data_IF_513626923991
#
_entry.id   IF_513626923991
#
_cell.length_a   1.000
_cell.length_b   1.000
_cell.length_c   1.000
_cell.angle_alpha   90.00
_cell.angle_beta   90.00
_cell.angle_gamma   90.00
#
_symmetry.space_group_name_H-M   'P 1'
#
loop_
_entity.id
_entity.type
_entity.pdbx_description
1 polymer ?
#
# COMPACT_ATOMS: atom_id res chain seq x y z
N UNK A 1 -6.73 27.62 -8.82
CA UNK A 1 -6.83 26.73 -8.01
C UNK A 1 -5.60 26.77 -6.89
N UNK A 2 -5.28 27.75 -5.93
CA UNK A 2 -4.72 27.77 -4.73
C UNK A 2 -4.60 26.15 -4.51
N UNK A 3 -3.71 25.67 -4.54
CA UNK A 3 -3.01 24.35 -3.89
C UNK A 3 -2.72 24.72 -2.52
N UNK A 4 -3.63 24.04 -1.74
CA UNK A 4 -3.50 24.45 -0.33
C UNK A 4 -1.95 23.67 0.03
N UNK A 5 -0.80 23.97 -0.06
CA UNK A 5 0.64 23.56 0.45
C UNK A 5 0.33 23.72 1.65
N UNK A 6 1.31 22.30 2.55
CA UNK A 6 1.09 21.89 3.70
C UNK A 6 2.66 22.77 4.00
N UNK A 7 2.70 23.32 4.72
CA UNK A 7 3.64 24.23 5.61
C UNK A 7 4.35 23.35 6.54
N UNK A 8 5.45 23.76 6.85
CA UNK A 8 6.39 22.88 8.21
C UNK A 8 5.54 23.42 9.69
N UNK A 9 5.03 24.72 9.47
CA UNK A 9 4.79 25.06 10.57
C UNK A 9 3.40 24.50 10.93
N UNK A 10 2.45 23.98 10.32
CA UNK A 10 1.24 23.68 9.65
C UNK A 10 1.26 22.03 10.40
N UNK A 11 2.37 21.27 9.81
CA UNK A 11 2.73 20.24 10.14
C UNK A 11 2.86 20.20 11.79
N UNK A 12 3.73 21.08 12.30
CA UNK A 12 4.32 20.80 13.49
C UNK A 12 2.94 21.15 14.55
N UNK A 13 1.87 22.09 14.01
CA UNK A 13 0.50 22.08 14.35
C UNK A 13 0.01 21.13 14.68
N UNK A 14 0.15 20.32 13.37
CA UNK A 14 -1.19 19.08 13.59
C UNK A 14 0.00 17.79 15.07
N UNK A 15 1.02 17.98 14.46
CA UNK A 15 1.73 16.93 15.54
C UNK A 15 1.36 16.98 17.01
N UNK A 16 1.36 18.19 17.30
CA UNK A 16 0.74 18.60 18.50
C UNK A 16 -0.89 18.13 18.63
N UNK A 17 -1.42 18.38 17.87
CA UNK A 17 -2.90 18.27 17.77
C UNK A 17 -3.30 16.84 18.03
N UNK A 18 -2.31 15.94 16.87
CA UNK A 18 -2.26 14.60 16.65
C UNK A 18 -1.54 13.43 18.00
N UNK A 19 -0.64 14.34 18.62
CA UNK A 19 -0.13 14.03 19.80
C UNK A 19 1.00 12.78 19.33
N UNK A 20 1.14 13.20 17.89
CA UNK A 20 2.69 12.40 17.60
C UNK A 20 3.46 13.44 17.10
N UNK A 21 4.92 12.47 17.25
CA UNK A 21 6.64 13.11 17.07
C UNK A 21 6.22 13.81 15.40
N UNK A 22 7.01 14.80 15.56
CA UNK A 22 7.30 15.63 13.93
C UNK A 22 7.67 14.52 13.10
N UNK A 23 8.64 14.03 13.35
CA UNK A 23 9.07 13.19 12.30
C UNK A 23 8.36 11.69 11.82
N UNK A 24 7.16 11.24 12.87
CA UNK A 24 6.54 10.46 12.37
C UNK A 24 5.55 10.92 11.70
N UNK A 25 5.10 12.18 11.87
CA UNK A 25 3.69 12.49 10.87
C UNK A 25 4.35 12.80 9.69
N UNK A 26 5.57 13.00 10.04
CA UNK A 26 6.68 14.03 8.62
C UNK A 26 6.69 12.79 7.39
N UNK A 27 7.06 11.68 8.31
CA UNK A 27 6.21 10.26 7.27
C UNK A 27 5.02 9.69 6.80
N UNK A 28 4.30 9.58 7.59
CA UNK A 28 2.85 9.50 7.32
C UNK A 28 2.06 10.80 6.23
N UNK A 29 2.87 11.70 6.42
CA UNK A 29 2.45 13.11 5.29
C UNK A 29 3.26 12.12 4.13
N UNK A 30 4.52 12.28 4.08
CA UNK A 30 5.21 11.56 2.96
C UNK A 30 4.28 10.49 2.23
N UNK A 31 4.44 9.35 2.99
CA UNK A 31 3.26 7.85 2.88
C UNK A 31 2.07 8.52 1.86
N UNK A 32 1.29 9.31 2.72
CA UNK A 32 0.16 9.71 2.00
C UNK A 32 -0.12 10.77 0.72
N UNK A 33 1.18 11.36 0.54
CA UNK A 33 1.54 11.97 -0.70
C UNK A 33 1.64 11.00 -1.50
N UNK A 34 2.39 10.24 -1.38
CA UNK A 34 3.07 8.76 -2.20
C UNK A 34 1.74 8.13 -2.65
N UNK A 35 1.35 7.62 -1.50
CA UNK A 35 -0.05 7.03 -2.36
C UNK A 35 -0.76 7.56 -3.39
N UNK A 36 -1.16 9.14 -3.25
CA UNK A 36 -2.51 9.83 -3.63
C UNK A 36 -1.21 9.99 -4.95
N UNK A 37 0.13 10.12 -4.85
CA UNK A 37 0.84 10.64 -6.63
C UNK A 37 0.76 9.14 -7.33
N UNK A 38 0.57 7.74 -6.20
CA UNK A 38 0.69 6.41 -7.21
C UNK A 38 -0.89 6.61 -7.92
N UNK A 39 -1.96 6.93 -7.06
CA UNK A 39 -3.20 6.88 -7.39
C UNK A 39 -3.42 7.67 -8.86
N UNK A 40 -2.44 8.94 -9.16
CA UNK A 40 -2.69 9.45 -10.25
C UNK A 40 -2.20 8.92 -11.17
N UNK A 41 -1.79 8.00 -11.41
CA UNK A 41 -0.45 7.09 -12.48
C UNK A 41 -1.58 6.17 -13.28
N UNK A 42 -1.32 6.00 -14.66
CA UNK A 42 -1.85 4.69 -15.07
C UNK A 42 -1.49 3.45 -14.34
N UNK A 43 -0.39 3.57 -13.60
CA UNK A 43 0.01 2.06 -12.95
C UNK A 43 -0.98 1.60 -12.18
N UNK A 44 -1.72 2.61 -11.05
CA UNK A 44 -2.63 2.43 -10.55
C UNK A 44 -3.41 1.31 -10.75
N UNK A 45 -4.33 1.31 -12.02
CA UNK A 45 -5.02 0.27 -12.16
C UNK A 45 -4.78 -1.38 -11.86
N UNK A 46 -3.27 -1.49 -11.67
CA UNK A 46 -3.23 -2.59 -11.19
C UNK A 46 -2.49 -2.93 -10.58
N UNK A 47 -2.72 -2.07 -9.42
CA UNK A 47 -1.93 -2.26 -8.33
C UNK A 47 -3.11 -2.16 -7.04
N UNK A 48 -2.75 -3.63 -6.90
CA UNK A 48 -3.90 -3.91 -5.80
C UNK A 48 -3.21 -3.47 -4.34
N UNK A 49 -3.80 -2.58 -3.22
CA UNK A 49 -3.35 -2.78 -1.90
C UNK A 49 -3.45 -3.27 -0.94
N UNK A 50 -2.06 -4.06 -0.26
CA UNK A 50 -2.71 -5.28 0.34
C UNK A 50 -1.90 -4.65 2.00
N UNK A 51 -2.80 -5.58 2.82
CA UNK A 51 -2.33 -4.88 3.89
C UNK A 51 -2.36 -3.88 4.67
N UNK A 52 -3.29 -3.04 4.69
CA UNK A 52 -3.53 -1.76 4.99
C UNK A 52 -5.18 -1.57 4.70
N UNK A 53 -5.58 -1.17 5.36
CA UNK A 53 -7.26 -1.58 5.83
C UNK A 53 -7.67 -0.10 6.18
N UNK A 54 -6.71 0.93 6.94
CA UNK A 54 -6.84 2.10 7.63
C UNK A 54 -6.13 3.12 7.35
N UNK A 55 -6.64 3.85 6.67
CA UNK A 55 -5.28 5.41 6.24
C UNK A 55 -5.79 6.65 7.45
N UNK A 56 -6.18 6.31 8.33
CA UNK A 56 -6.77 6.99 9.01
C UNK A 56 -5.58 7.44 10.17
N UNK A 57 -5.29 8.17 10.64
CA UNK A 57 -4.41 8.98 12.04
C UNK A 57 -4.09 7.85 12.74
N UNK A 58 -5.25 6.97 13.16
CA UNK A 58 -4.94 5.94 14.33
C UNK A 58 -4.58 4.51 13.23
N UNK A 59 -4.77 4.37 12.13
CA UNK A 59 -4.35 3.29 11.32
C UNK A 59 -3.10 3.25 11.06
N UNK A 60 -2.36 4.59 10.50
CA UNK A 60 -0.95 5.21 10.16
C UNK A 60 -0.22 4.92 11.61
N UNK A 61 -0.76 4.80 13.03
CA UNK A 61 -0.23 4.98 14.54
C UNK A 61 0.08 3.41 14.47
N UNK A 62 -0.60 2.08 14.01
CA UNK A 62 -0.55 0.77 13.65
C UNK A 62 0.59 0.64 13.20
N UNK A 63 0.52 1.16 11.65
CA UNK A 63 0.93 0.70 10.63
C UNK A 63 1.99 1.62 9.98
N UNK A 64 1.92 2.46 10.38
CA UNK A 64 3.15 3.32 9.54
C UNK A 64 4.41 3.14 9.41
N UNK A 65 5.35 1.74 10.52
CA UNK A 65 6.47 1.04 9.96
C UNK A 65 6.80 0.46 8.86
N UNK A 66 5.15 -0.02 8.74
CA UNK A 66 5.17 -1.03 7.08
C UNK A 66 4.95 -0.51 5.97
N UNK A 67 5.92 -1.33 5.45
CA UNK A 67 6.08 -1.07 3.64
C UNK A 67 4.59 -1.05 3.18
N UNK A 68 3.95 -0.12 1.84
CA UNK A 68 2.77 -0.03 0.98
C UNK A 68 3.71 -1.07 0.27
N UNK A 69 2.48 -1.96 0.55
CA UNK A 69 2.53 -3.33 -0.13
C UNK A 69 1.78 -3.86 -1.45
N UNK A 70 1.96 -4.13 -2.42
CA UNK A 70 0.74 -3.83 -3.89
C UNK A 70 1.46 -5.25 -4.13
N UNK A 71 0.09 -6.01 -4.55
CA UNK A 71 0.21 -7.09 -5.88
C UNK A 71 -0.37 -6.45 -7.11
N UNK A 72 0.86 -7.26 -7.89
CA UNK A 72 0.74 -6.65 -9.14
C UNK A 72 -0.73 -7.51 -9.88
N UNK A 73 -1.71 -6.96 -10.05
CA UNK A 73 -3.18 -7.66 -10.50
C UNK A 73 -3.39 -7.74 -12.11
N UNK A 74 -3.57 -8.75 -12.78
CA UNK A 74 -4.57 -8.56 -14.36
C UNK A 74 -5.87 -7.93 -14.32
N UNK A 75 -5.91 -6.93 -15.51
CA UNK A 75 -7.29 -6.39 -15.47
C UNK A 75 -7.33 -7.24 -16.37
N UNK A 76 -8.71 -8.11 -16.28
CA UNK A 76 -9.62 -8.52 -17.04
C UNK A 76 -9.67 -8.47 -18.76
N UNK A 77 -9.35 -9.38 -19.36
CA UNK A 77 -8.96 -9.26 -20.76
C UNK A 77 -8.32 -8.33 -21.86
N UNK A 78 -7.40 -8.08 -20.90
CA UNK A 78 -6.18 -7.52 -22.14
C UNK A 78 -4.78 -8.53 -21.80
N UNK A 79 -3.98 -8.19 -22.56
CA UNK A 79 -2.84 -9.55 -23.27
C UNK A 79 -2.39 -9.40 -21.47
N UNK A 80 -1.60 -10.82 -20.87
CA UNK A 80 -0.98 -10.94 -19.90
C UNK A 80 0.30 -9.99 -19.97
N UNK A 81 0.66 -9.25 -19.35
CA UNK A 81 1.90 -7.72 -19.10
C UNK A 81 2.07 -8.35 -17.55
N UNK A 82 3.40 -9.05 -17.98
CA UNK A 82 4.18 -9.19 -16.50
C UNK A 82 4.49 -8.06 -16.10
N UNK A 83 4.63 -8.72 -15.07
CA UNK A 83 5.36 -7.67 -13.69
C UNK A 83 7.12 -7.97 -13.82
N UNK A 84 7.52 -6.99 -14.83
CA UNK A 84 8.80 -7.00 -15.06
C UNK A 84 9.59 -5.62 -15.34
N UNK A 85 11.08 -5.59 -15.11
CA UNK A 85 11.99 -4.80 -15.01
C UNK A 85 11.10 -2.83 -15.72
N UNK A 86 10.48 -3.21 -17.19
CA UNK A 86 10.59 -2.63 -17.75
C UNK A 86 9.20 -1.94 -17.38
N UNK A 87 8.20 -2.41 -16.79
CA UNK A 87 7.25 -1.67 -15.94
C UNK A 87 7.97 -0.89 -14.78
N UNK A 88 8.66 -1.53 -13.79
CA UNK A 88 9.14 -0.85 -12.65
C UNK A 88 9.63 0.47 -13.10
N UNK A 89 10.48 -0.13 -14.12
CA UNK A 89 11.44 1.24 -14.14
C UNK A 89 10.37 2.17 -15.12
N UNK A 90 9.42 2.32 -15.39
CA UNK A 90 8.64 2.65 -16.02
C UNK A 90 7.56 3.94 -14.52
N UNK A 91 7.07 3.16 -13.61
CA UNK A 91 6.44 3.18 -12.31
C UNK A 91 7.23 4.06 -11.73
N UNK A 92 8.79 3.68 -11.20
CA UNK A 92 9.74 4.83 -10.43
C UNK A 92 9.73 5.95 -11.40
N UNK A 93 10.22 6.04 -12.67
CA UNK A 93 10.21 7.17 -13.53
C UNK A 93 9.33 8.28 -13.46
N UNK A 94 7.71 7.55 -13.40
CA UNK A 94 6.69 8.72 -13.32
C UNK A 94 6.33 9.33 -12.07
N UNK A 95 6.49 8.33 -11.08
CA UNK A 95 6.65 8.92 -9.52
C UNK A 95 7.93 9.90 -9.41
N UNK A 96 8.79 9.98 -10.00
CA UNK A 96 10.11 10.63 -9.49
C UNK A 96 10.13 11.89 -10.45
N UNK A 97 9.06 11.45 -11.22
CA UNK A 97 8.79 12.84 -12.07
C UNK A 97 7.75 14.07 -11.93
N UNK A 98 7.04 13.46 -10.87
CA UNK A 98 5.72 14.69 -10.33
C UNK A 98 6.64 15.55 -9.34
N UNK A 99 6.34 16.41 -8.82
CA UNK A 99 6.35 17.35 -7.57
C UNK A 99 5.25 17.83 -7.07
N UNK A 100 4.40 17.02 -6.18
CA UNK A 100 3.28 17.16 -5.46
C UNK A 100 3.84 17.91 -3.99
N UNK A 101 3.60 18.89 -3.90
CA UNK A 101 3.62 19.40 -1.88
C UNK A 101 5.17 20.19 -2.13
N UNK A 102 5.98 20.30 -3.66
CA UNK A 102 7.60 20.68 -3.57
C UNK A 102 8.39 19.73 -2.86
N UNK A 103 7.99 18.18 -3.08
CA UNK A 103 8.67 17.05 -2.96
C UNK A 103 8.97 16.36 -3.83
N UNK A 104 10.33 16.43 -3.50
CA UNK A 104 11.43 15.39 -4.30
C UNK A 104 11.15 14.38 -3.62
N UNK A 105 10.96 12.91 -5.02
CA UNK A 105 11.13 11.93 -4.86
C UNK A 105 12.58 11.25 -6.08
N UNK A 106 13.14 10.72 -5.07
CA UNK A 106 14.50 9.61 -5.53
C UNK A 106 14.42 8.28 -5.28
N UNK A 107 14.17 7.09 -6.69
CA UNK A 107 13.59 5.71 -5.90
C UNK A 107 15.33 5.06 -6.79
N UNK A 108 15.17 3.66 -6.31
CA UNK A 108 16.08 2.41 -6.31
C UNK A 108 14.99 1.35 -5.82
N UNK A 109 15.32 0.23 -6.90
CA UNK A 109 14.64 -0.79 -6.70
C UNK A 109 15.57 -2.26 -6.52
N UNK A 110 15.18 -3.05 -5.81
CA UNK A 110 15.90 -4.18 -5.57
C UNK A 110 15.08 -5.48 -6.04
N UNK A 111 15.21 -6.27 -6.82
CA UNK A 111 14.48 -7.86 -7.15
C UNK A 111 14.56 -8.78 -6.18
N UNK A 112 13.76 -9.41 -5.39
CA UNK A 112 13.95 -10.12 -4.20
C UNK A 112 12.80 -10.85 -5.12
N UNK A 113 12.96 -11.84 -5.96
CA UNK A 113 12.44 -12.70 -6.42
C UNK A 113 11.19 -13.57 -5.50
N UNK A 114 9.83 -13.09 -5.92
CA UNK A 114 9.46 -12.77 -7.02
C UNK A 114 9.14 -11.45 -7.23
N UNK A 115 9.19 -10.68 -6.21
CA UNK A 115 8.93 -9.28 -5.71
C UNK A 115 9.82 -8.52 -6.07
N UNK A 116 9.45 -7.53 -6.11
CA UNK A 116 10.25 -5.71 -6.03
C UNK A 116 10.18 -4.92 -5.02
N UNK A 117 11.36 -4.82 -4.50
CA UNK A 117 11.23 -3.64 -3.38
C UNK A 117 11.90 -2.18 -3.85
N UNK A 118 10.76 -1.31 -3.79
CA UNK A 118 11.32 -0.04 -3.95
C UNK A 118 11.67 1.03 -3.13
N UNK A 119 12.79 0.96 -3.17
CA UNK A 119 12.90 2.22 -2.14
C UNK A 119 12.98 3.55 -2.70
N UNK A 120 12.08 4.23 -1.86
CA UNK A 120 11.87 5.59 -2.19
C UNK A 120 12.09 6.67 -0.92
N UNK A 121 12.54 7.44 -1.54
CA UNK A 121 13.23 9.22 -0.47
C UNK A 121 12.95 9.45 -1.07
N UNK A 122 12.08 10.50 0.21
CA UNK A 122 10.91 11.63 -0.17
C UNK A 122 11.47 13.10 0.43
N UNK A 123 12.09 13.79 -0.12
CA UNK A 123 13.15 15.24 0.20
C UNK A 123 12.25 16.16 0.43
N UNK A 124 11.56 16.64 1.61
CA UNK A 124 10.61 17.81 1.89
C UNK A 124 11.37 19.11 2.44
N UNK A 125 11.53 20.20 2.26
CA UNK A 125 12.59 21.52 3.22
C UNK A 125 13.70 20.82 3.36
N UNK A 126 14.18 20.23 3.01
CA UNK A 126 15.49 19.55 3.23
C UNK A 126 15.52 18.40 4.70
N UNK A 127 14.69 17.83 4.54
CA UNK A 127 14.27 16.75 5.33
C UNK A 127 13.59 15.48 4.18
N UNK A 128 14.84 14.34 4.61
CA UNK A 128 14.76 12.96 3.64
C UNK A 128 14.07 12.23 4.38
N UNK A 129 13.42 11.55 4.36
CA UNK A 129 12.60 10.17 4.50
C UNK A 129 12.46 8.86 3.96
N UNK A 130 13.12 7.88 4.22
CA UNK A 130 12.83 6.96 3.13
C UNK A 130 11.50 6.20 3.46
N UNK A 131 10.94 5.59 2.51
CA UNK A 131 9.64 4.46 1.99
C UNK A 131 10.33 3.74 1.55
N UNK A 132 8.81 2.37 1.67
CA UNK A 132 9.67 1.11 0.84
C UNK A 132 8.33 1.13 0.06
N UNK A 133 8.32 0.26 -0.74
CA UNK A 133 7.01 0.06 -1.55
C UNK A 133 7.25 -1.44 -1.69
N UNK A 134 6.68 -2.46 -1.62
CA UNK A 134 6.57 -3.79 -2.14
C UNK A 134 5.90 -3.87 -3.25
N UNK A 135 6.35 -4.66 -4.35
CA UNK A 135 5.03 -5.24 -4.94
C UNK A 135 5.61 -6.51 -6.10
N UNK A 136 4.35 -7.18 -5.59
CA UNK A 136 4.67 -8.61 -5.47
C UNK A 136 3.73 -9.15 -7.33
N UNK A 137 4.03 -9.85 -7.62
CA UNK A 137 3.04 -10.53 -8.63
C UNK A 137 2.10 -11.24 -8.71
N UNK A 138 0.64 -11.03 -8.91
CA UNK A 138 -0.41 -12.62 -8.46
C UNK A 138 0.07 -13.88 -9.70
N UNK A 139 0.68 -14.52 -8.59
CA UNK A 139 0.83 -15.88 -9.20
C UNK A 139 -0.05 -16.93 -9.33
N UNK A 140 -1.79 -16.66 -9.07
CA UNK A 140 -2.52 -17.29 -8.68
C UNK A 140 -3.89 -16.79 -9.58
N UNK A 141 -5.38 -17.46 -9.47
CA UNK A 141 -6.55 -16.93 -9.33
C UNK A 141 -6.93 -16.47 -8.38
N UNK A 142 -7.31 -14.77 -8.18
CA UNK A 142 -7.75 -13.98 -7.03
C UNK A 142 -9.15 -13.47 -7.71
N UNK A 143 -10.00 -13.48 -6.33
CA UNK A 143 -11.08 -12.60 -6.53
C UNK A 143 -11.10 -11.01 -7.11
N UNK A 144 -11.92 -10.47 -7.58
CA UNK A 144 -11.78 -8.83 -8.18
C UNK A 144 -11.81 -8.24 -6.62
N UNK A 145 -10.32 -7.63 -7.31
CA UNK A 145 -10.38 -6.47 -6.38
C UNK A 145 -11.36 -5.23 -5.84
N UNK A 146 -11.48 -4.93 -4.97
CA UNK A 146 -12.48 -4.17 -4.37
C UNK A 146 -12.11 -2.71 -4.55
N UNK A 147 -13.04 -1.74 -4.77
CA UNK A 147 -12.37 -0.27 -5.14
C UNK A 147 -13.05 0.29 -3.25
N UNK A 148 -12.21 1.06 -2.61
CA UNK A 148 -11.93 1.61 -1.61
C UNK A 148 -11.37 2.67 -2.07
N UNK A 149 -12.13 4.37 -0.88
CA UNK A 149 -11.88 5.58 -0.87
C UNK A 149 -10.38 5.52 0.23
N UNK A 150 -9.66 6.29 -0.38
CA UNK A 150 -8.25 7.19 0.67
C UNK A 150 -9.12 8.48 0.36
N UNK A 151 -9.17 8.98 1.60
CA UNK A 151 -9.51 10.00 2.70
C UNK A 151 -8.23 10.90 2.82
N UNK A 152 -7.62 11.75 2.47
CA UNK A 152 -6.40 12.55 3.29
C UNK A 152 -6.60 12.90 4.33
N UNK A 153 -5.92 12.63 4.84
CA UNK A 153 -5.73 13.31 6.62
C UNK A 153 -5.24 14.58 6.60
N UNK A 154 -4.37 14.80 5.78
CA UNK A 154 -3.81 16.64 5.63
C UNK A 154 -4.76 16.80 5.07
N UNK A 155 -5.53 16.64 3.80
CA UNK A 155 -6.39 18.05 3.61
C UNK A 155 -7.60 17.55 3.25
N UNK A 156 -8.61 18.00 4.12
CA UNK A 156 -10.00 17.62 3.93
C UNK A 156 -10.69 17.37 2.36
N UNK A 157 -10.58 17.94 1.12
CA UNK A 157 -11.08 17.89 0.19
C UNK A 157 -10.16 16.74 -0.51
N UNK A 158 -8.99 16.22 -0.29
CA UNK A 158 -8.61 15.64 -1.30
C UNK A 158 -8.87 14.01 -0.96
N UNK A 159 -9.53 13.25 -2.25
CA UNK A 159 -9.48 11.88 -2.20
C UNK A 159 -9.80 11.46 -3.34
N UNK A 160 -8.99 10.19 -3.17
CA UNK A 160 -8.98 9.04 -4.56
C UNK A 160 -9.20 7.65 -4.65
N UNK A 161 -10.06 7.13 -5.33
CA UNK A 161 -9.97 5.32 -5.40
C UNK A 161 -8.82 4.52 -5.99
N UNK A 162 -8.63 3.76 -4.76
CA UNK A 162 -7.69 2.36 -4.73
C UNK A 162 -8.47 1.11 -4.68
N UNK A 163 -7.53 0.22 -5.44
CA UNK A 163 -7.98 -1.03 -5.57
C UNK A 163 -7.36 -2.00 -4.39
N UNK A 164 -8.26 -2.22 -3.66
CA UNK A 164 -7.59 -3.29 -2.42
C UNK A 164 -7.94 -4.49 -2.63
N UNK A 165 -6.58 -5.16 -2.30
CA UNK A 165 -6.16 -6.34 -2.31
C UNK A 165 -7.51 -7.64 -1.77
N UNK A 166 -8.40 -8.36 -2.57
CA UNK A 166 -9.59 -9.52 -1.89
C UNK A 166 -9.21 -9.89 -0.41
N UNK A 167 -10.58 -9.60 0.35
CA UNK A 167 -10.16 -9.88 1.74
C UNK A 167 -10.37 -11.43 1.94
N UNK A 168 -10.71 -12.35 0.89
CA UNK A 168 -11.36 -13.42 0.68
C UNK A 168 -9.87 -13.87 0.07
N UNK A 169 -9.70 -13.97 -0.79
CA UNK A 169 -8.18 -14.16 -1.23
C UNK A 169 -6.86 -14.08 0.02
N UNK A 170 -6.49 -12.90 0.57
CA UNK A 170 -5.85 -12.71 1.43
C UNK A 170 -5.78 -13.68 2.71
N UNK A 171 -7.35 -13.91 3.37
CA UNK A 171 -7.95 -15.22 4.19
C UNK A 171 -7.57 -16.08 3.83
N UNK A 172 -7.23 -16.47 2.52
CA UNK A 172 -6.80 -18.00 1.98
C UNK A 172 -5.46 -18.61 1.86
N UNK A 173 -4.62 -17.15 1.64
CA UNK A 173 -2.93 -17.08 2.16
C UNK A 173 -2.80 -17.38 3.22
N UNK A 174 -3.46 -16.55 4.48
CA UNK A 174 -3.80 -16.74 5.62
C UNK A 174 -3.38 -18.18 6.18
N UNK A 175 -4.61 -18.68 5.81
CA UNK A 175 -5.20 -20.04 6.10
C UNK A 175 -4.48 -21.24 5.48
N UNK A 176 -3.88 -20.94 4.42
CA UNK A 176 -3.03 -21.73 3.59
C UNK A 176 -1.82 -21.53 4.45
N UNK A 177 -0.79 -20.65 4.69
CA UNK A 177 0.22 -20.23 5.86
C UNK A 177 -0.21 -21.21 6.84
N UNK A 178 -0.82 -21.16 7.71
CA UNK A 178 -1.68 -21.93 8.99
C UNK A 178 -1.57 -23.41 9.29
N UNK A 179 -2.20 -23.89 7.34
CA UNK A 179 -2.37 -24.99 7.43
C UNK A 179 -0.73 -26.02 7.23
N UNK A 180 -0.02 -25.26 6.24
CA UNK A 180 1.45 -25.45 5.95
C UNK A 180 2.13 -25.53 7.01
N UNK A 181 2.30 -24.61 7.79
CA UNK A 181 3.67 -24.47 8.83
C UNK A 181 2.89 -24.74 10.19
N UNK A 182 1.52 -25.10 10.55
CA UNK A 182 0.74 -25.25 12.05
C UNK A 182 1.89 -24.73 12.65
N UNK A 183 2.44 -25.49 14.05
CA UNK A 183 3.12 -25.51 14.77
C UNK A 183 4.42 -24.18 14.79
N UNK A 184 5.05 -24.64 13.54
CA UNK A 184 6.40 -24.12 12.97
C UNK A 184 6.41 -22.38 12.59
N UNK A 185 4.98 -21.95 12.37
CA UNK A 185 4.66 -20.55 12.24
C UNK A 185 5.68 -19.50 12.98
N UNK A 186 6.12 -18.52 12.31
CA UNK A 186 6.99 -17.96 12.44
C UNK A 186 6.56 -16.41 13.32
N UNK A 187 5.62 -16.06 13.11
CA UNK A 187 5.05 -15.02 14.00
C UNK A 187 2.94 -15.35 13.97
N UNK A 188 3.16 -14.77 15.47
CA UNK A 188 1.43 -15.19 16.28
C UNK A 188 0.59 -14.24 15.22
N UNK A 189 1.26 -13.03 14.30
CA UNK A 189 0.40 -12.05 13.61
C UNK A 189 -0.74 -12.65 12.35
N UNK A 190 0.36 -13.85 11.46
CA UNK A 190 -1.01 -14.42 10.56
C UNK A 190 -2.05 -14.94 11.73
N UNK A 191 -1.99 -15.33 12.72
CA UNK A 191 -3.17 -15.83 13.17
C UNK A 191 -4.40 -14.75 14.27
N UNK A 192 -3.81 -13.87 14.64
CA UNK A 192 -4.65 -12.28 14.89
C UNK A 192 -4.91 -11.61 13.62
N UNK A 193 -4.50 -11.74 12.59
CA UNK A 193 -4.63 -10.96 11.01
C UNK A 193 -6.06 -12.11 10.81
N UNK A 194 -5.83 -13.19 11.07
CA UNK A 194 -6.75 -13.97 10.36
C UNK A 194 -8.10 -14.18 11.27
N UNK A 195 -7.83 -14.17 12.18
CA UNK A 195 -8.89 -14.27 13.11
C UNK A 195 -9.94 -12.76 13.15
N UNK A 196 -8.81 -11.63 13.09
CA UNK A 196 -9.38 -10.34 13.07
C UNK A 196 -10.19 -9.96 11.75
N UNK A 197 -10.03 -10.46 10.41
CA UNK A 197 -10.55 -10.51 8.99
C UNK A 197 -12.19 -11.00 9.28
N UNK A 198 -12.00 -12.46 9.76
CA UNK A 198 -13.32 -13.28 10.30
C UNK A 198 -14.04 -13.15 11.04
N UNK A 199 -13.37 -11.81 11.98
CA UNK A 199 -14.40 -11.66 12.92
C UNK A 199 -15.40 -10.02 12.58
N UNK A 200 -14.29 -9.51 11.62
CA UNK A 200 -14.58 -8.24 11.17
C UNK A 200 -15.30 -8.09 9.93
N UNK A 201 -15.38 -8.98 8.92
CA UNK A 201 -15.67 -8.87 7.80
C UNK A 201 -16.52 -9.71 6.87
N UNK A 202 -17.70 -9.66 6.26
CA UNK A 202 -18.21 -10.56 5.63
C UNK A 202 -17.37 -11.18 4.43
N UNK A 203 -17.18 -12.56 4.60
CA UNK A 203 -16.29 -12.88 3.76
C UNK A 203 -17.60 -14.42 2.85
N UNK A 204 -16.69 -14.10 1.66
CA UNK A 204 -17.55 -15.90 0.66
C UNK A 204 -16.81 -16.41 1.39
N UNK A 205 -17.09 -17.95 1.52
CA UNK A 205 -16.56 -19.16 1.61
C UNK A 205 -16.07 -19.85 0.27
N UNK A 206 -17.00 -19.13 -0.81
CA UNK A 206 -16.83 -20.11 -1.89
C UNK A 206 -15.27 -19.51 -2.20
N UNK A 207 -14.97 -18.56 -2.35
CA UNK A 207 -13.84 -17.70 -3.24
C UNK A 207 -12.65 -17.98 -2.22
N UNK A 208 -12.82 -18.09 -1.06
CA UNK A 208 -11.81 -18.66 -0.26
C UNK A 208 -11.15 -20.10 -0.60
N UNK A 209 -11.96 -21.08 -0.50
CA UNK A 209 -12.09 -22.50 -1.04
C UNK A 209 -11.54 -22.29 -3.01
N UNK A 210 -11.91 -21.32 -3.36
CA UNK A 210 -11.48 -21.46 -4.77
C UNK A 210 -9.59 -21.42 -5.24
N UNK A 211 -9.56 -19.95 -4.23
CA UNK A 211 -8.16 -19.73 -3.41
C UNK A 211 -6.65 -20.78 -3.05
N UNK A 212 -7.69 -21.14 -1.84
CA UNK A 212 -6.79 -22.28 -1.64
C UNK A 212 -6.64 -23.98 -2.31
N UNK A 213 -7.56 -23.90 -3.33
CA UNK A 213 -7.67 -24.93 -4.33
C UNK A 213 -6.26 -24.78 -5.16
N UNK A 214 -5.43 -23.66 -5.13
CA UNK A 214 -4.60 -23.16 -5.89
C UNK A 214 -3.12 -23.50 -5.70
N UNK A 215 -3.06 -23.31 -4.01
CA UNK A 215 -1.54 -23.75 -3.39
C UNK A 215 -1.43 -25.15 -2.93
#
# INVERSE_FOLDING_TARGET
MEQNLLTKKKLKEKSIEYQIPFADLLEVFLQETLMFQILETDFAKRLWLKDREDFSIDGYRKEWQKPLYFVYGQDDGKEQQVLDEKWITGFTEEICAKREQHIRWSCSVEKEEPDYLVYITGEWEEMKVPLVIRISPLVYHAAKPEKQKLQSVFFEKKCAAYQHFPVETYLAEQLFTILKYLELIPSMEVYDTTFRLLKQETVDGRHIYETLSFF
#
